data_IF_730383114645
#
_entry.id   IF_730383114645
#
_cell.length_a   1.000
_cell.length_b   1.000
_cell.length_c   1.000
_cell.angle_alpha   90.00
_cell.angle_beta   90.00
_cell.angle_gamma   90.00
#
_symmetry.space_group_name_H-M   'P 1'
#
loop_
_entity.id
_entity.type
_entity.pdbx_description
1 polymer ?
#
# COMPACT_ATOMS: atom_id res chain seq x y z
N UNK A 1 1.95 1.88 10.50
CA UNK A 1 0.77 2.21 9.81
C UNK A 1 0.98 4.24 10.21
N UNK A 2 0.62 4.62 9.28
CA UNK A 2 0.97 6.05 9.11
C UNK A 2 -0.66 6.42 8.93
N UNK A 3 -1.19 7.60 10.21
CA UNK A 3 -2.62 7.70 10.25
C UNK A 3 -2.73 9.24 10.09
N UNK A 4 -4.07 9.97 9.78
CA UNK A 4 -4.03 11.23 9.68
C UNK A 4 -5.68 11.50 8.99
N UNK A 5 -5.51 13.11 8.86
CA UNK A 5 -6.28 13.21 7.51
C UNK A 5 -5.78 12.87 6.09
N UNK A 6 -5.96 12.59 5.29
CA UNK A 6 -6.08 12.64 3.92
C UNK A 6 -5.54 13.85 2.89
N UNK A 7 -4.84 13.64 2.47
CA UNK A 7 -4.06 14.45 1.56
C UNK A 7 -2.79 15.75 2.15
N UNK A 8 -2.78 15.46 3.32
CA UNK A 8 -1.49 16.00 4.45
C UNK A 8 -0.13 15.30 3.69
N UNK A 9 0.37 15.83 4.31
CA UNK A 9 1.83 14.91 4.26
C UNK A 9 2.28 13.44 4.03
N UNK A 10 1.36 12.99 4.20
CA UNK A 10 1.29 11.33 4.48
C UNK A 10 1.85 10.57 3.01
N UNK A 11 0.88 10.65 1.58
CA UNK A 11 1.33 10.24 0.51
C UNK A 11 2.59 10.44 0.24
N UNK A 12 3.01 11.65 0.53
CA UNK A 12 4.60 12.37 0.22
C UNK A 12 5.95 10.81 1.16
N UNK A 13 5.14 10.73 2.02
CA UNK A 13 6.28 10.16 3.19
C UNK A 13 6.35 9.01 2.72
N UNK A 14 4.95 8.41 2.26
CA UNK A 14 4.71 7.05 2.08
C UNK A 14 5.62 6.76 0.45
N UNK A 15 5.56 7.75 0.18
CA UNK A 15 6.44 7.93 -1.63
C UNK A 15 7.70 7.99 -0.82
N UNK A 16 7.94 8.53 -0.33
CA UNK A 16 9.92 8.87 -0.09
C UNK A 16 10.02 7.08 0.84
N UNK A 17 9.43 6.67 1.88
CA UNK A 17 10.06 5.28 2.34
C UNK A 17 9.45 4.27 1.16
N UNK A 18 8.38 3.78 0.18
CA UNK A 18 9.15 3.05 -1.12
C UNK A 18 10.51 3.76 -2.19
N UNK A 19 10.33 4.40 -2.12
CA UNK A 19 11.18 5.35 -3.10
C UNK A 19 12.90 4.60 -2.36
N UNK A 20 13.03 4.82 -0.70
CA UNK A 20 14.50 4.75 -0.33
C UNK A 20 14.00 3.02 -0.56
N UNK A 21 13.41 1.99 0.24
CA UNK A 21 13.63 0.82 0.43
C UNK A 21 13.82 0.31 -1.34
N UNK A 22 13.03 0.71 -2.32
CA UNK A 22 13.13 0.55 -3.95
C UNK A 22 14.72 1.09 -4.18
N UNK A 23 15.60 1.66 -3.50
CA UNK A 23 16.71 2.15 -3.99
C UNK A 23 17.94 1.22 -2.94
N UNK A 24 17.70 0.73 -2.14
CA UNK A 24 18.39 0.31 -1.28
C UNK A 24 18.46 -1.90 -0.91
N UNK A 25 16.85 -2.04 -1.24
CA UNK A 25 16.77 -3.22 -0.81
C UNK A 25 16.34 -4.41 -2.36
N UNK A 26 16.44 -5.41 -2.26
CA UNK A 26 16.10 -6.17 -3.47
C UNK A 26 14.50 -6.73 -3.18
N UNK A 27 13.72 -6.37 -2.97
CA UNK A 27 12.10 -6.50 -2.39
C UNK A 27 11.24 -6.30 -3.29
N UNK A 28 9.65 -7.66 -3.29
CA UNK A 28 8.67 -7.19 -4.12
C UNK A 28 7.82 -5.98 -3.24
N UNK A 29 7.72 -4.92 -4.11
CA UNK A 29 6.59 -3.70 -3.34
C UNK A 29 5.59 -3.79 -4.38
N UNK A 30 4.36 -3.79 -3.71
CA UNK A 30 2.80 -3.99 -4.12
C UNK A 30 2.58 -2.91 -3.63
N UNK A 31 1.40 -2.07 -4.54
CA UNK A 31 0.67 -0.88 -3.97
C UNK A 31 -0.30 -1.05 -4.47
N UNK A 32 -1.22 -0.49 -3.61
CA UNK A 32 -2.72 -0.20 -3.83
C UNK A 32 -3.47 1.15 -3.95
N UNK A 33 -3.31 1.52 -4.87
CA UNK A 33 -3.62 3.56 -4.88
C UNK A 33 -5.07 3.23 -5.25
N UNK A 34 -5.78 4.39 -4.68
CA UNK A 34 -6.73 5.61 -5.89
C UNK A 34 -6.55 6.88 -5.52
N UNK A 35 -5.84 7.78 -6.73
CA UNK A 35 -5.63 6.89 -7.84
C UNK A 35 -3.83 6.69 -7.37
N UNK A 36 -3.25 6.38 -8.41
CA UNK A 36 -1.45 6.81 -8.03
C UNK A 36 -1.20 8.10 -8.23
N UNK A 37 -0.26 8.23 -6.80
CA UNK A 37 0.03 9.90 -6.77
C UNK A 37 1.09 10.34 -7.23
N UNK A 38 2.24 9.25 -7.30
CA UNK A 38 3.84 9.14 -6.95
C UNK A 38 4.15 7.90 -8.29
N UNK A 39 4.65 8.23 -9.38
CA UNK A 39 4.98 6.47 -9.63
C UNK A 39 6.63 6.13 -9.67
N UNK A 40 6.82 4.90 -9.42
CA UNK A 40 7.64 4.88 -8.99
C UNK A 40 8.50 3.70 -10.10
N UNK A 41 10.07 3.70 -10.40
CA UNK A 41 10.39 2.76 -11.54
C UNK A 41 10.93 2.07 -10.23
N UNK A 42 10.83 0.56 -11.14
CA UNK A 42 11.77 -0.69 -10.13
C UNK A 42 13.38 -0.57 -10.70
N UNK A 43 13.98 -0.23 -9.20
CA UNK A 43 15.25 -0.30 -9.06
C UNK A 43 16.04 -1.31 -8.83
N UNK A 44 16.47 -1.39 -7.20
CA UNK A 44 16.66 -2.74 -6.49
C UNK A 44 15.89 -3.49 -6.43
N UNK A 45 14.51 -2.90 -6.09
CA UNK A 45 13.47 -3.52 -5.80
C UNK A 45 12.10 -3.70 -7.09
N UNK A 46 11.24 -4.87 -7.15
CA UNK A 46 10.12 -4.82 -7.99
C UNK A 46 8.98 -3.91 -7.51
N UNK A 47 8.54 -3.11 -8.33
CA UNK A 47 7.45 -2.56 -7.70
C UNK A 47 6.54 -2.35 -8.67
N UNK A 48 5.54 -2.70 -8.09
CA UNK A 48 4.24 -3.08 -9.14
C UNK A 48 3.08 -1.86 -8.10
N UNK A 49 2.38 -1.13 -8.76
CA UNK A 49 1.64 -0.20 -8.39
C UNK A 49 0.20 -0.60 -9.29
N UNK A 50 -0.45 -0.60 -8.33
CA UNK A 50 -1.90 -1.05 -8.77
C UNK A 50 -2.60 -0.02 -8.40
N UNK A 51 -3.35 0.77 -9.65
CA UNK A 51 -4.50 1.70 -9.36
C UNK A 51 -5.83 1.18 -8.99
N UNK A 52 -6.70 2.01 -8.64
CA UNK A 52 -8.10 1.27 -8.05
C UNK A 52 -8.81 1.93 -9.41
N UNK A 53 -9.76 0.96 -10.28
CA UNK A 53 -10.20 2.33 -11.19
C UNK A 53 -11.51 1.96 -11.36
N UNK A 54 -12.48 2.30 -11.88
CA UNK A 54 -13.64 2.63 -11.63
C UNK A 54 -14.65 1.18 -11.51
N UNK A 55 -13.96 0.27 -12.00
CA UNK A 55 -14.73 -0.75 -12.23
C UNK A 55 -14.14 -1.96 -10.80
N UNK A 56 -13.29 -1.45 -9.57
CA UNK A 56 -12.69 -2.01 -8.68
C UNK A 56 -13.41 -1.37 -7.99
N UNK A 57 -14.04 -2.63 -6.59
CA UNK A 57 -14.91 -2.94 -5.74
C UNK A 57 -14.30 -2.46 -4.11
N UNK A 58 -13.07 -2.34 -4.29
CA UNK A 58 -12.79 -2.33 -2.64
C UNK A 58 -11.16 -2.59 -2.89
N UNK A 59 -10.95 -1.99 -1.93
CA UNK A 59 -9.23 -2.09 -1.59
C UNK A 59 -9.12 -3.58 -0.69
N UNK A 60 -10.23 -3.77 -0.20
CA UNK A 60 -10.17 -5.18 0.34
C UNK A 60 -10.20 -6.49 -0.61
N UNK A 61 -10.61 -6.42 -1.78
CA UNK A 61 -10.35 -7.70 -3.02
C UNK A 61 -9.26 -7.27 -3.37
N UNK A 62 -8.86 -5.89 -4.04
CA UNK A 62 -7.48 -6.20 -4.17
C UNK A 62 -6.12 -6.24 -3.05
N UNK A 63 -6.33 -6.06 -1.96
CA UNK A 63 -4.96 -6.75 -0.98
C UNK A 63 -5.55 -7.95 -0.77
N UNK A 64 -6.44 -8.69 -0.94
CA UNK A 64 -6.52 -10.22 -1.39
C UNK A 64 -5.86 -10.63 -2.55
N UNK A 65 -6.17 -10.31 -3.33
CA UNK A 65 -5.76 -10.57 -4.97
C UNK A 65 -4.02 -10.44 -4.44
N UNK A 66 -3.90 -9.28 -3.90
CA UNK A 66 -2.13 -8.28 -3.76
C UNK A 66 -1.34 -9.71 -2.97
N UNK A 67 -2.62 -10.29 -2.08
CA UNK A 67 -1.52 -11.16 -1.08
C UNK A 67 -1.20 -12.85 -1.86
N UNK A 68 -1.98 -12.58 -2.63
CA UNK A 68 -1.83 -14.21 -3.41
C UNK A 68 -0.52 -14.41 -4.31
N UNK A 69 0.20 -12.90 -4.67
CA UNK A 69 1.38 -13.06 -5.16
C UNK A 69 2.58 -12.68 -4.11
N UNK A 70 2.69 -13.02 -2.74
CA UNK A 70 3.32 -13.16 -1.74
C UNK A 70 4.22 -11.53 -1.70
N UNK A 71 3.74 -10.69 -1.97
CA UNK A 71 4.72 -9.74 -2.14
C UNK A 71 5.67 -9.57 -0.58
N UNK A 72 6.73 -8.68 -0.77
CA UNK A 72 7.44 -8.70 0.79
C UNK A 72 6.82 -7.40 1.34
N UNK A 73 6.68 -6.70 0.61
CA UNK A 73 6.18 -5.55 1.27
C UNK A 73 4.97 -4.85 0.53
N UNK A 74 3.64 -4.52 1.24
CA UNK A 74 2.22 -3.90 0.74
C UNK A 74 2.60 -2.66 1.17
N UNK A 75 1.51 -1.77 0.40
CA UNK A 75 1.53 -0.29 0.50
C UNK A 75 -0.18 -0.37 -0.05
N UNK A 76 -1.06 0.07 0.97
CA UNK A 76 -2.41 0.18 0.79
C UNK A 76 -2.68 1.74 0.85
N UNK A 77 -2.48 2.60 -0.02
CA UNK A 77 -2.82 3.86 0.11
C UNK A 77 -3.88 4.41 1.13
N UNK A 78 -5.17 3.91 1.11
CA UNK A 78 -6.39 4.52 2.40
C UNK A 78 -6.71 3.31 2.56
N UNK A 79 -6.77 3.01 3.79
CA UNK A 79 -8.05 1.92 4.71
C UNK A 79 -9.06 2.59 4.91
N UNK A 80 -10.63 2.53 4.87
CA UNK A 80 -11.78 2.94 5.06
C UNK A 80 -12.32 2.08 5.61
N UNK A 81 -12.22 0.75 5.63
CA UNK A 81 -13.65 -0.15 6.53
C UNK A 81 -12.72 -1.08 6.99
N UNK A 82 -13.28 -1.69 7.78
CA UNK A 82 -12.98 -2.69 9.17
C UNK A 82 -12.56 -4.05 7.70
N UNK A 83 -13.02 -4.34 6.98
CA UNK A 83 -12.19 -5.83 6.19
C UNK A 83 -10.94 -5.03 5.87
N UNK A 84 -10.72 -4.48 5.18
CA UNK A 84 -9.14 -4.11 4.38
C UNK A 84 -8.29 -4.03 5.41
N UNK A 85 -8.73 -2.88 6.48
CA UNK A 85 -7.76 -3.38 7.90
C UNK A 85 -7.62 -4.34 8.44
N UNK A 86 -8.76 -4.94 8.57
CA UNK A 86 -8.23 -6.64 9.19
C UNK A 86 -7.33 -7.40 8.18
N UNK A 87 -7.54 -7.60 7.54
CA UNK A 87 -6.45 -7.93 5.85
C UNK A 87 -5.07 -7.60 6.29
N UNK A 88 -5.29 -6.33 6.15
CA UNK A 88 -3.86 -5.42 6.50
C UNK A 88 -2.86 -6.41 7.82
N UNK A 89 -3.77 -5.91 8.50
CA UNK A 89 -3.05 -6.98 9.84
C UNK A 89 -2.54 -8.26 9.80
N UNK A 90 -3.66 -8.94 9.52
CA UNK A 90 -3.69 -10.42 9.36
C UNK A 90 -2.33 -10.84 8.11
N UNK A 91 -1.88 -9.56 7.44
CA UNK A 91 -1.26 -9.82 6.58
C UNK A 91 0.47 -9.27 7.29
N UNK A 92 0.33 -8.76 8.11
CA UNK A 92 1.45 -7.78 9.10
C UNK A 92 1.84 -9.24 9.73
N UNK A 93 0.76 -9.82 10.34
CA UNK A 93 1.18 -11.06 11.12
C UNK A 93 1.58 -12.21 10.43
N UNK A 94 1.47 -12.33 9.35
CA UNK A 94 2.02 -13.50 8.12
C UNK A 94 3.06 -12.62 7.86
N UNK A 95 3.99 -12.10 8.22
CA UNK A 95 5.33 -11.55 7.62
C UNK A 95 5.88 -10.66 6.65
N UNK A 96 4.28 -10.57 5.89
CA UNK A 96 4.64 -9.01 5.16
C UNK A 96 4.32 -7.42 5.81
N UNK A 97 5.62 -6.90 5.25
CA UNK A 97 5.26 -5.34 6.10
C UNK A 97 3.99 -4.79 5.31
N UNK A 98 3.67 -4.24 5.79
CA UNK A 98 2.29 -3.65 5.52
C UNK A 98 2.35 -2.22 5.79
N UNK A 99 2.47 -0.71 4.74
CA UNK A 99 2.04 0.15 5.21
C UNK A 99 0.71 0.78 4.43
N UNK A 100 0.27 1.80 5.52
CA UNK A 100 -0.86 2.37 4.90
C UNK A 100 -1.18 3.40 5.11
N UNK A 101 -2.53 4.11 5.06
CA UNK A 101 -2.76 5.16 5.90
C UNK A 101 -4.03 5.13 6.47
N UNK A 102 -4.88 5.38 7.51
CA UNK A 102 -6.30 5.41 7.94
C UNK A 102 -7.02 6.26 7.37
N UNK A 103 -8.25 6.77 7.13
CA UNK A 103 -9.23 7.48 6.81
C UNK A 103 -9.41 7.68 8.29
N UNK A 104 -9.29 8.85 8.79
CA UNK A 104 -10.17 9.07 10.09
C UNK A 104 -11.50 9.97 9.91
N UNK A 105 -12.09 9.90 10.32
CA UNK A 105 -13.05 10.73 10.88
C UNK A 105 -13.34 11.30 11.48
N UNK A 106 -12.89 12.73 11.93
CA UNK A 106 -13.44 13.32 13.25
C UNK A 106 -14.01 14.33 13.32
#
# INVERSE_FOLDING_TARGET
>A
MVTGPTGSGKSTTLAAMIDYINSTRAEHILTIEDPIEFVHTSKTSIVHQRELGLDTRSFANALKSALREDPDIILVGEMRDHETIALALTAAETGHLVFGTLHTSS
#
